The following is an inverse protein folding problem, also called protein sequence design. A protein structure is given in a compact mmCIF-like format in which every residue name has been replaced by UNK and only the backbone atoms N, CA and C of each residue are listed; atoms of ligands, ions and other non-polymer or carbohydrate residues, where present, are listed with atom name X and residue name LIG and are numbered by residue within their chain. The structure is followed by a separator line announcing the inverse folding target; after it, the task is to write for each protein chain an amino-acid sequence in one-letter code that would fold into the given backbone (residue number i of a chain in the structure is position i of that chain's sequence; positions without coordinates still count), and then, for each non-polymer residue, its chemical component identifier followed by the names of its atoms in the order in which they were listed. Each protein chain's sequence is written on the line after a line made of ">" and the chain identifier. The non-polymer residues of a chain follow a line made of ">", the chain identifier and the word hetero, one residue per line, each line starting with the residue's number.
data_IF_455742003993
#
_entry.id   IF_455742003993
#
_cell.length_a   1.000
_cell.length_b   1.000
_cell.length_c   1.000
_cell.angle_alpha   90.00
_cell.angle_beta   90.00
_cell.angle_gamma   90.00
#
_symmetry.space_group_name_H-M   'P 1'
#
loop_
_entity.id
_entity.type
_entity.pdbx_description
1 polymer ?
#
# COMPACT_ATOMS: atom_id res chain seq x y z
N UNK A 1 -1.11 -5.25 19.14
CA UNK A 1 -0.55 -5.11 18.20
C UNK A 1 -0.37 -3.74 17.74
N UNK A 2 0.73 -3.26 17.14
CA UNK A 2 0.69 -1.64 17.03
C UNK A 2 -0.28 -1.18 16.26
N UNK A 3 -1.10 -0.14 16.57
CA UNK A 3 -2.48 0.13 15.45
C UNK A 3 -1.60 0.68 14.05
N UNK A 4 -1.83 0.32 12.94
CA UNK A 4 -1.44 0.46 12.13
C UNK A 4 -1.86 1.98 11.32
N UNK A 5 -2.14 2.77 12.19
CA UNK A 5 -2.54 4.03 11.59
C UNK A 5 -1.39 5.17 12.01
N UNK A 6 -0.55 4.98 12.93
CA UNK A 6 0.75 5.84 12.64
C UNK A 6 2.07 5.45 12.37
N UNK A 7 1.92 4.54 10.80
CA UNK A 7 3.18 4.17 10.59
C UNK A 7 3.71 5.05 9.75
N UNK A 8 4.76 6.06 9.66
CA UNK A 8 5.35 6.83 8.49
C UNK A 8 5.58 6.52 7.16
N UNK A 9 5.75 7.06 6.00
CA UNK A 9 6.00 6.69 4.59
C UNK A 9 7.25 6.18 4.96
N UNK A 10 7.44 4.96 4.08
CA UNK A 10 8.89 3.76 3.79
C UNK A 10 10.04 5.19 3.67
N UNK A 11 10.05 5.99 3.29
CA UNK A 11 11.25 7.08 2.65
C UNK A 11 11.37 7.47 3.84
N UNK A 12 10.73 8.33 4.78
CA UNK A 12 11.04 8.61 6.01
C UNK A 12 12.19 7.56 6.85
N UNK A 13 11.49 6.35 6.90
CA UNK A 13 12.12 5.09 7.88
C UNK A 13 13.54 4.89 6.70
N UNK A 14 13.69 4.91 5.36
CA UNK A 14 14.70 4.92 4.93
C UNK A 14 15.57 6.07 5.41
N UNK A 15 14.97 7.27 5.66
CA UNK A 15 15.97 8.93 5.89
C UNK A 15 16.62 8.13 6.86
N UNK A 16 15.51 8.07 8.18
CA UNK A 16 16.31 7.69 9.35
C UNK A 16 17.08 6.82 9.52
N UNK A 17 17.06 5.07 8.96
CA UNK A 17 18.21 4.61 8.96
C UNK A 17 19.69 5.03 8.24
N UNK A 18 19.56 5.63 7.32
CA UNK A 18 20.49 6.36 6.55
C UNK A 18 21.35 7.09 7.58
N UNK A 19 20.90 8.12 7.94
CA UNK A 19 21.15 8.99 9.25
C UNK A 19 21.32 8.01 10.57
N UNK A 20 20.89 7.24 10.84
CA UNK A 20 21.49 5.93 11.88
C UNK A 20 22.60 5.68 11.54
N UNK A 21 23.11 4.88 10.42
CA UNK A 21 24.16 4.72 9.73
C UNK A 21 25.31 5.68 9.86
N UNK A 22 25.26 6.72 9.77
CA UNK A 22 26.04 7.99 9.33
C UNK A 22 26.60 8.26 10.84
N UNK A 23 25.48 8.15 11.92
CA UNK A 23 25.81 8.31 13.29
C UNK A 23 26.87 7.56 14.00
N UNK A 24 26.76 5.62 13.84
CA UNK A 24 27.42 4.81 14.08
C UNK A 24 28.85 5.11 13.65
N UNK A 25 28.81 5.44 11.87
CA UNK A 25 30.20 5.65 11.78
C UNK A 25 30.83 7.14 11.76
N UNK A 26 30.09 7.75 12.43
CA UNK A 26 31.24 8.88 13.28
C UNK A 26 31.29 8.86 15.02
N UNK A 27 31.03 7.29 15.07
CA UNK A 27 31.42 7.08 16.62
C UNK A 27 30.33 7.34 17.78
N UNK A 28 29.11 7.79 17.15
CA UNK A 28 28.00 8.29 18.19
C UNK A 28 27.80 6.91 19.35
N UNK A 29 27.76 7.57 20.18
CA UNK A 29 27.41 6.40 21.34
C UNK A 29 26.05 5.83 21.22
N UNK A 30 25.16 6.85 21.20
CA UNK A 30 23.58 6.74 21.33
C UNK A 30 23.38 6.01 20.43
N UNK A 31 23.57 6.13 19.17
CA UNK A 31 23.79 5.30 17.77
C UNK A 31 23.97 3.77 17.83
N UNK A 32 25.15 3.69 18.60
CA UNK A 32 25.88 2.08 19.08
C UNK A 32 25.30 1.72 20.15
N UNK A 33 24.84 1.94 20.73
CA UNK A 33 23.66 1.28 21.75
C UNK A 33 22.53 0.86 21.09
N UNK A 34 21.74 1.59 20.41
CA UNK A 34 21.04 1.14 19.64
C UNK A 34 20.79 0.00 18.42
N UNK A 35 22.20 0.04 18.20
CA UNK A 35 22.76 -1.51 17.37
C UNK A 35 23.07 -2.61 18.37
N UNK A 36 23.27 -2.38 19.55
CA UNK A 36 23.43 -3.35 20.59
C UNK A 36 22.12 -4.15 21.16
N UNK A 37 21.11 -3.41 21.04
CA UNK A 37 20.05 -3.94 21.25
C UNK A 37 19.64 -5.05 19.60
N UNK A 38 20.14 -5.42 18.54
CA UNK A 38 20.22 -6.25 17.38
C UNK A 38 20.89 -7.50 18.82
N UNK A 39 20.68 -8.78 18.66
CA UNK A 39 20.94 -9.82 19.08
C UNK A 39 21.95 -10.61 18.17
N UNK A 40 22.42 -9.93 17.47
CA UNK A 40 23.53 -10.74 16.69
C UNK A 40 24.14 -9.33 15.77
N UNK A 41 24.76 -8.33 16.37
CA UNK A 41 25.56 -6.99 15.31
C UNK A 41 26.52 -7.90 14.58
N UNK A 42 26.56 -7.79 13.73
CA UNK A 42 27.84 -8.53 12.86
C UNK A 42 28.41 -7.48 12.94
N UNK A 43 30.22 -7.96 12.61
CA UNK A 43 31.28 -6.56 12.58
C UNK A 43 30.99 -5.74 10.93
N UNK A 44 30.78 -4.49 11.21
CA UNK A 44 30.66 -3.76 10.05
C UNK A 44 29.00 -3.06 9.74
N UNK A 45 28.68 -2.42 10.19
CA UNK A 45 27.50 -1.84 10.30
C UNK A 45 27.01 -1.60 8.82
N UNK A 46 25.83 -2.06 8.68
CA UNK A 46 25.60 -1.80 7.28
C UNK A 46 23.94 -1.09 6.97
N UNK A 47 23.48 -0.28 5.63
CA UNK A 47 22.38 0.09 5.80
C UNK A 47 20.94 -1.26 6.15
N UNK A 48 21.20 -1.99 6.04
CA UNK A 48 20.42 -3.83 6.27
C UNK A 48 20.25 -3.64 7.72
N UNK A 49 20.87 -3.38 8.70
CA UNK A 49 21.26 -3.37 9.97
C UNK A 49 20.32 -2.11 10.31
N UNK A 50 20.61 -0.94 9.97
CA UNK A 50 20.13 0.11 10.61
C UNK A 50 18.58 0.34 10.30
N UNK A 51 18.07 -0.27 9.26
CA UNK A 51 16.59 -0.60 8.59
C UNK A 51 16.42 -1.82 9.37
N UNK A 52 16.78 -2.52 10.13
CA UNK A 52 16.34 -3.47 10.78
C UNK A 52 16.26 -3.19 12.36
N UNK A 53 17.31 -2.38 13.10
CA UNK A 53 16.64 -1.10 14.23
C UNK A 53 15.75 -0.68 14.05
N UNK A 54 15.40 0.50 12.54
CA UNK A 54 14.46 1.10 12.96
C UNK A 54 13.50 0.68 13.09
N UNK A 55 12.82 -0.96 12.03
CA UNK A 55 11.62 -1.73 12.07
C UNK A 55 11.22 -2.38 13.35
N UNK A 56 12.39 -2.87 14.09
CA UNK A 56 12.12 -3.36 15.97
C UNK A 56 11.41 -2.11 16.35
N UNK A 57 12.35 -0.56 16.34
CA UNK A 57 11.83 0.61 17.01
C UNK A 57 9.94 0.72 16.82
N UNK A 58 10.07 0.64 15.78
CA UNK A 58 8.39 0.91 15.14
C UNK A 58 7.53 -0.48 15.17
N UNK A 59 8.14 -1.32 16.34
CA UNK A 59 7.55 -2.58 16.79
C UNK A 59 7.43 -3.56 15.64
N UNK A 60 8.12 -3.38 14.58
CA UNK A 60 8.50 -4.52 13.66
C UNK A 60 9.21 -5.66 13.68
N UNK A 61 9.57 -6.91 13.68
CA UNK A 61 10.02 -7.45 13.78
C UNK A 61 11.20 -7.81 12.96
N UNK A 62 11.66 -6.87 11.69
CA UNK A 62 12.21 -7.12 10.25
C UNK A 62 12.02 -6.05 9.58
N UNK A 63 12.81 -5.39 8.62
CA UNK A 63 12.45 -5.10 7.73
C UNK A 63 10.92 -5.15 6.80
N UNK A 64 11.20 -6.08 6.46
CA UNK A 64 10.21 -7.18 5.34
C UNK A 64 8.79 -6.85 5.97
N UNK A 65 8.78 -7.34 7.21
CA UNK A 65 7.63 -7.04 7.84
C UNK A 65 7.04 -5.30 7.98
N UNK A 66 7.97 -4.32 8.25
CA UNK A 66 7.65 -3.19 8.39
C UNK A 66 7.30 -2.52 7.24
N UNK A 67 8.13 -3.17 6.10
CA UNK A 67 8.17 -2.78 4.66
C UNK A 67 6.09 -3.52 4.12
N UNK A 68 6.45 -4.40 4.07
CA UNK A 68 4.62 -5.15 4.46
C UNK A 68 3.68 -4.41 4.80
N UNK A 69 3.93 -3.88 6.15
CA UNK A 69 2.87 -2.75 6.70
C UNK A 69 2.58 -1.82 6.59
N UNK A 70 3.45 -1.04 5.68
CA UNK A 70 3.86 0.19 5.03
C UNK A 70 4.02 0.52 3.81
N UNK A 71 3.97 -0.84 3.20
CA UNK A 71 3.66 -0.97 1.47
C UNK A 71 2.04 -0.76 1.40
N UNK A 72 1.67 0.26 1.24
CA UNK A 72 0.22 0.47 0.85
C UNK A 72 0.83 0.11 -0.93
N UNK A 73 -0.44 -1.14 -0.61
CA UNK A 73 -0.45 -1.98 -2.56
C UNK A 73 -0.61 -1.30 -3.21
N UNK A 74 -0.02 -0.88 -4.51
CA UNK A 74 -0.35 0.23 -5.44
C UNK A 74 -1.33 -0.45 -5.88
N UNK A 75 -2.23 0.03 -6.13
CA UNK A 75 -3.55 -0.06 -6.94
C UNK A 75 -3.91 0.03 -8.11
N UNK A 76 -2.72 1.30 -8.41
CA UNK A 76 -2.41 1.80 -9.72
C UNK A 76 -1.95 1.34 -10.99
N UNK A 77 -1.48 -0.10 -10.75
CA UNK A 77 -1.64 -1.07 -11.70
C UNK A 77 -2.22 -2.04 -11.86
N UNK A 78 -2.84 -2.76 -10.47
CA UNK A 78 -3.46 -3.91 -10.68
C UNK A 78 -4.30 -3.95 -11.33
N UNK A 79 -5.40 -2.68 -11.37
CA UNK A 79 -6.30 -3.21 -12.22
C UNK A 79 -6.61 -3.41 -13.61
N UNK A 80 -5.62 -2.88 -14.33
CA UNK A 80 -5.39 -2.79 -15.69
C UNK A 80 -4.39 -3.92 -16.10
N UNK A 81 -4.24 -4.90 -15.29
CA UNK A 81 -3.68 -6.47 -15.72
C UNK A 81 -4.71 -7.27 -16.59
N UNK A 82 -3.77 -7.95 -17.55
CA UNK A 82 -4.82 -8.44 -18.38
C UNK A 82 -5.56 -9.71 -17.69
N UNK A 83 -5.16 -10.31 -16.90
CA UNK A 83 -5.90 -11.10 -16.71
C UNK A 83 -7.51 -10.59 -15.64
N UNK A 84 -7.49 -9.45 -15.88
CA UNK A 84 -8.82 -8.59 -14.63
C UNK A 84 -9.58 -8.06 -16.16
N UNK A 85 -9.22 -7.99 -17.57
CA UNK A 85 -9.83 -7.56 -18.42
C UNK A 85 -11.31 -7.85 -18.73
N UNK A 86 -12.34 -7.90 -18.39
CA UNK A 86 -12.88 -8.62 -19.07
C UNK A 86 -14.16 -7.93 -19.95
N UNK A 87 -13.89 -6.47 -20.30
CA UNK A 87 -14.96 -5.41 -20.34
C UNK A 87 -13.89 -4.59 -21.46
N UNK A 88 -14.76 -3.49 -22.10
CA UNK A 88 -14.26 -2.13 -22.52
C UNK A 88 -14.04 -1.75 -21.43
N UNK A 89 -12.33 -0.91 -21.24
CA UNK A 89 -12.17 -0.02 -20.13
C UNK A 89 -12.18 0.89 -21.01
N UNK A 90 -13.35 2.10 -20.69
CA UNK A 90 -12.97 3.25 -20.86
C UNK A 90 -12.37 4.52 -19.88
N UNK A 91 -10.93 5.07 -20.61
CA UNK A 91 -10.00 5.39 -20.28
C UNK A 91 -9.63 7.05 -20.49
N UNK A 92 -9.47 7.43 -19.04
CA UNK A 92 -9.94 9.02 -18.92
C UNK A 92 -8.17 9.56 -18.21
N UNK A 93 -8.18 11.09 -18.87
CA UNK A 93 -7.12 11.51 -18.23
C UNK A 93 -6.79 12.31 -17.30
N UNK A 94 -8.48 12.42 -16.76
CA UNK A 94 -9.09 13.67 -15.13
C UNK A 94 -10.06 12.64 -14.66
N UNK A 95 -10.22 12.83 -13.19
CA UNK A 95 -10.83 12.34 -12.88
C UNK A 95 -12.70 12.55 -12.83
N UNK A 96 -12.35 14.01 -13.11
CA UNK A 96 -13.98 14.46 -12.93
C UNK A 96 -14.22 14.17 -14.52
N UNK A 97 -13.85 13.72 -15.88
CA UNK A 97 -14.52 13.29 -17.11
C UNK A 97 -14.81 11.65 -16.80
N UNK A 98 -14.14 11.17 -15.65
CA UNK A 98 -14.14 9.62 -15.59
C UNK A 98 -15.27 9.42 -14.29
N UNK A 99 -15.51 10.69 -13.76
CA UNK A 99 -16.52 10.56 -12.93
C UNK A 99 -18.19 10.98 -13.38
N UNK A 100 -18.27 11.48 -14.18
CA UNK A 100 -19.19 12.30 -15.26
C UNK A 100 -19.58 10.78 -16.46
N UNK A 101 -18.79 10.03 -16.60
CA UNK A 101 -18.62 9.06 -17.08
C UNK A 101 -19.44 7.95 -16.49
N UNK A 102 -18.84 7.92 -15.47
CA UNK A 102 -19.45 6.70 -14.20
C UNK A 102 -21.15 6.61 -13.88
N UNK A 103 -21.49 8.17 -13.53
CA UNK A 103 -22.20 8.72 -12.92
C UNK A 103 -23.65 8.38 -14.29
N UNK A 104 -22.66 8.25 -15.77
CA UNK A 104 -24.03 8.28 -16.65
C UNK A 104 -24.06 6.73 -17.40
N UNK A 105 -23.56 6.11 -17.15
CA UNK A 105 -23.35 4.80 -17.52
C UNK A 105 -22.75 3.55 -16.75
N UNK A 106 -23.02 4.16 -15.35
CA UNK A 106 -22.78 2.75 -14.28
C UNK A 106 -20.94 2.57 -14.39
N UNK A 107 -21.03 1.46 -13.44
CA UNK A 107 -19.77 0.86 -13.40
C UNK A 107 -19.08 1.22 -12.20
N UNK A 108 -17.55 0.64 -12.45
CA UNK A 108 -16.45 1.14 -11.22
C UNK A 108 -15.61 1.74 -11.56
N UNK A 109 -14.85 2.66 -11.09
CA UNK A 109 -13.89 3.95 -11.29
C UNK A 109 -12.96 3.55 -10.50
N UNK A 110 -11.45 3.33 -11.37
CA UNK A 110 -10.69 2.15 -10.80
C UNK A 110 -9.41 3.44 -11.27
N UNK A 111 -8.34 3.75 -10.32
CA UNK A 111 -6.61 4.68 -10.92
C UNK A 111 -6.03 3.64 -11.70
N UNK A 112 -5.16 4.47 -12.85
CA UNK A 112 -3.97 3.86 -13.18
C UNK A 112 -3.10 4.56 -13.59
N UNK A 113 -1.95 4.72 -12.78
CA UNK A 113 -1.19 5.17 -12.90
C UNK A 113 -1.31 6.91 -12.52
N UNK A 114 -1.46 7.90 -13.80
CA UNK A 114 -2.26 9.51 -13.79
C UNK A 114 -3.11 9.50 -14.51
N UNK A 115 -3.89 8.42 -14.44
CA UNK A 115 -5.19 8.51 -15.21
C UNK A 115 -6.14 7.68 -14.77
N UNK A 116 -7.52 7.96 -14.96
CA UNK A 116 -8.75 6.93 -14.43
C UNK A 116 -9.43 6.06 -15.60
N UNK A 117 -9.71 5.13 -14.98
CA UNK A 117 -10.69 4.84 -16.17
C UNK A 117 -12.14 3.69 -14.91
N UNK A 118 -12.88 3.35 -16.40
CA UNK A 118 -14.29 3.42 -15.68
C UNK A 118 -14.54 1.63 -16.63
N UNK A 119 -14.40 0.76 -15.57
CA UNK A 119 -15.14 -1.00 -16.37
C UNK A 119 -16.45 -1.14 -15.61
N UNK A 120 -17.30 -2.79 -16.16
CA UNK A 120 -17.99 -2.63 -15.54
C UNK A 120 -17.67 -3.72 -14.53
N UNK A 121 -18.97 -3.79 -13.65
CA UNK A 121 -18.88 -4.35 -12.05
C UNK A 121 -18.64 -5.54 -12.14
N UNK A 122 -18.45 -6.64 -13.26
CA UNK A 122 -18.02 -8.21 -13.58
C UNK A 122 -16.60 -7.94 -13.24
N UNK A 123 -15.59 -7.09 -12.98
CA UNK A 123 -14.43 -7.19 -12.49
C UNK A 123 -14.05 -7.32 -10.88
N UNK A 124 -15.87 -7.25 -10.13
CA UNK A 124 -15.98 -6.80 -8.17
C UNK A 124 -15.57 -8.93 -8.48
N UNK A 125 -16.58 -9.80 -9.34
CA UNK A 125 -15.80 -11.22 -9.36
C UNK A 125 -14.72 -11.90 -9.52
N UNK A 126 -13.83 -11.42 -10.31
CA UNK A 126 -12.54 -11.32 -10.46
C UNK A 126 -11.64 -10.91 -9.48
N UNK A 127 -12.37 -10.14 -9.26
CA UNK A 127 -11.65 -9.55 -7.66
C UNK A 127 -11.56 -9.90 -6.39
N UNK A 128 -12.58 -11.09 -6.66
CA UNK A 128 -13.52 -12.45 -5.46
C UNK A 128 -14.34 -11.23 -4.47
N UNK A 129 -15.25 -10.34 -5.07
CA UNK A 129 -16.39 -10.19 -4.48
C UNK A 129 -17.67 -10.19 -4.94
N UNK A 130 -18.66 -10.03 -4.44
CA UNK A 130 -20.03 -10.37 -5.15
C UNK A 130 -20.47 -8.82 -5.75
N UNK A 131 -21.10 -9.17 -6.69
CA UNK A 131 -21.19 -8.00 -7.95
C UNK A 131 -22.08 -6.41 -7.00
N UNK A 132 -22.74 -7.05 -5.81
CA UNK A 132 -23.36 -6.64 -5.27
C UNK A 132 -22.90 -6.16 -3.99
N UNK A 133 -21.81 -6.67 -3.63
CA UNK A 133 -21.03 -6.35 -2.51
C UNK A 133 -21.19 -4.95 -2.08
N UNK A 134 -21.88 -5.02 -0.74
CA UNK A 134 -21.88 -3.41 0.06
C UNK A 134 -20.81 -2.46 0.42
N UNK A 135 -19.83 -3.25 0.47
CA UNK A 135 -18.18 -2.38 0.44
C UNK A 135 -18.22 -1.54 -0.60
N UNK A 136 -18.21 -2.19 -1.85
CA UNK A 136 -18.15 -1.69 -2.77
C UNK A 136 -19.49 -0.40 -3.47
N UNK A 137 -20.27 -0.90 -2.86
CA UNK A 137 -21.59 0.03 -2.98
C UNK A 137 -21.39 1.22 -2.04
N UNK A 138 -21.05 1.17 -0.88
CA UNK A 138 -20.47 2.15 0.06
C UNK A 138 -19.60 2.72 -0.74
N UNK A 139 -18.73 2.84 -1.43
CA UNK A 139 -17.86 3.71 -1.70
C UNK A 139 -18.44 4.69 -3.16
N UNK A 140 -19.16 4.12 -3.09
CA UNK A 140 -20.28 4.22 -4.91
C UNK A 140 -19.30 4.24 -5.91
N UNK A 141 -18.93 3.07 -5.83
CA UNK A 141 -18.06 2.32 -6.84
C UNK A 141 -17.18 2.83 -7.48
N UNK A 142 -16.13 3.85 -6.44
CA UNK A 142 -15.46 4.64 -7.14
C UNK A 142 -14.18 4.74 -6.23
N UNK A 143 -13.10 3.61 -6.71
CA UNK A 143 -12.01 3.67 -6.09
C UNK A 143 -10.57 4.57 -5.31
N UNK A 144 -11.07 5.82 -6.46
CA UNK A 144 -10.25 7.06 -6.46
C UNK A 144 -10.49 8.00 -5.22
N UNK A 145 -11.88 7.76 -5.24
CA UNK A 145 -12.59 9.52 -4.31
C UNK A 145 -13.40 8.60 -3.74
N UNK A 146 -13.60 7.51 -3.06
CA UNK A 146 -14.77 6.90 -2.68
C UNK A 146 -15.63 7.80 -1.73
N UNK A 147 -17.02 7.22 -1.58
CA UNK A 147 -17.91 7.76 -0.47
C UNK A 147 -17.85 7.25 0.77
N UNK A 148 -17.43 6.26 0.98
CA UNK A 148 -16.88 5.92 2.76
C UNK A 148 -15.48 5.53 2.55
N UNK A 149 -14.42 6.67 2.84
CA UNK A 149 -13.23 5.61 3.32
C UNK A 149 -13.01 4.63 4.57
N UNK A 150 -13.28 4.32 4.94
CA UNK A 150 -13.97 2.93 6.07
C UNK A 150 -14.07 1.73 4.81
N UNK A 151 -15.01 2.05 4.00
CA UNK A 151 -15.15 0.41 3.29
C UNK A 151 -14.33 0.48 2.29
N UNK A 152 -13.60 1.48 2.03
CA UNK A 152 -11.99 1.47 0.77
C UNK A 152 -10.94 1.15 2.05
N UNK A 153 -10.94 1.39 3.17
CA UNK A 153 -9.72 0.59 3.22
C UNK A 153 -10.00 -1.11 3.93
N UNK A 154 -11.28 -1.27 4.08
CA UNK A 154 -11.79 -2.47 3.90
C UNK A 154 -11.31 -2.87 2.78
N UNK A 155 -11.91 -2.77 1.66
CA UNK A 155 -11.27 -3.44 0.77
C UNK A 155 -9.94 -3.39 0.34
N UNK A 156 -8.84 -2.81 0.62
CA UNK A 156 -7.79 -2.74 0.21
C UNK A 156 -7.00 -3.78 0.95
N UNK A 157 -7.49 -3.85 2.23
CA UNK A 157 -6.60 -4.78 3.22
C UNK A 157 -7.56 -5.94 2.45
N UNK A 158 -8.33 -6.21 1.95
CA UNK A 158 -8.38 -7.72 1.64
C UNK A 158 -8.37 -7.81 0.17
N UNK A 159 -8.09 -7.24 -0.23
CA UNK A 159 -6.98 -6.89 -2.10
C UNK A 159 -5.72 -7.22 -1.76
N UNK A 160 -4.91 -6.70 -1.22
CA UNK A 160 -3.82 -6.89 -0.05
C UNK A 160 -3.24 -8.25 -0.11
N UNK A 161 -4.55 -9.01 1.20
CA UNK A 161 -4.41 -10.49 1.59
C UNK A 161 -4.51 -11.15 0.28
N UNK A 162 -5.00 -11.49 -0.38
CA UNK A 162 -5.47 -12.05 -1.93
C UNK A 162 -4.05 -11.65 -3.06
N UNK A 163 -3.26 -10.79 -2.64
CA UNK A 163 -2.47 -10.34 -3.50
C UNK A 163 -1.65 -11.00 -3.25
N UNK A 164 -1.21 -10.74 -1.90
CA UNK A 164 -0.03 -11.80 -1.38
C UNK A 164 0.39 -13.10 -0.94
N UNK A 165 -1.73 -13.55 -0.92
CA UNK A 165 -1.66 -14.93 -1.09
C UNK A 165 -1.25 -15.65 -2.47
N UNK A 166 -1.38 -15.20 -3.25
CA UNK A 166 -0.96 -15.37 -4.37
C UNK A 166 0.56 -15.29 -4.99
N UNK A 167 1.26 -15.24 -4.08
CA UNK A 167 3.04 -15.20 -4.79
C UNK A 167 3.25 -16.01 -3.18
#
# INVERSE_FOLDING_TARGET
>A
MPDTHDLKPLDAYKRDAAKLLKAVRADDVSARDRFRRLENAPPGVQLKHALTVIAQEAGFPNWTALKSAAEEVDFSEIFAAPSLKDSINHWFRDYDAAKAHQQAHGGVLLPYRHQAFVTSLEILPRLGYEKDDPAWKDIGYDFIRPASTEALTRIKARLSRRLTAKF
#
